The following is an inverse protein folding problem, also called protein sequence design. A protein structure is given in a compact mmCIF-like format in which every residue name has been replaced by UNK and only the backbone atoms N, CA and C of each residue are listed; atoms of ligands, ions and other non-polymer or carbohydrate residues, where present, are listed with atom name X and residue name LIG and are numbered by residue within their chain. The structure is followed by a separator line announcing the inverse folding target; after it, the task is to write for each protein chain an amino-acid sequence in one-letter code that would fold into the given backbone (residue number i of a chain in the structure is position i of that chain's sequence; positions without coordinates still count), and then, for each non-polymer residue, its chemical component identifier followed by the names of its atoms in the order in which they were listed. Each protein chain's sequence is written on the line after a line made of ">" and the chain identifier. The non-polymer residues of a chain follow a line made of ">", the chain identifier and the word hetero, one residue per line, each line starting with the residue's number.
data_IF_948923649349
#
_entry.id   IF_948923649349
#
_cell.length_a   1.000
_cell.length_b   1.000
_cell.length_c   1.000
_cell.angle_alpha   90.00
_cell.angle_beta   90.00
_cell.angle_gamma   90.00
#
_symmetry.space_group_name_H-M   'P 1'
#
loop_
_entity.id
_entity.type
_entity.pdbx_description
1 polymer ?
#
# COMPACT_ATOMS: atom_id res chain seq x y z
N UNK A 1 0.64 12.10 -1.09
CA UNK A 1 1.31 11.61 -0.02
C UNK A 1 0.99 11.37 0.91
N UNK A 2 0.64 10.26 1.23
CA UNK A 2 0.01 9.76 2.43
C UNK A 2 0.03 10.55 3.78
N UNK A 3 0.96 11.20 4.21
CA UNK A 3 1.00 12.80 5.55
C UNK A 3 0.13 13.67 5.04
N UNK A 4 -0.56 13.86 3.60
CA UNK A 4 -1.49 14.95 3.60
C UNK A 4 -2.60 14.20 4.43
N UNK A 5 -3.19 12.41 4.11
CA UNK A 5 -4.05 11.75 4.19
C UNK A 5 -4.40 11.54 6.19
N UNK A 6 -2.93 11.69 6.50
CA UNK A 6 -2.91 11.37 7.92
C UNK A 6 -3.22 12.09 8.66
N UNK A 7 -2.66 13.76 8.15
CA UNK A 7 -3.09 15.12 8.97
C UNK A 7 -4.70 15.48 9.15
N UNK A 8 -5.41 14.94 7.63
CA UNK A 8 -6.55 15.07 7.03
C UNK A 8 -7.23 14.37 8.38
N UNK A 9 -7.04 13.13 8.52
CA UNK A 9 -7.43 11.98 9.62
C UNK A 9 -7.34 12.31 10.71
N UNK A 10 -6.26 12.45 11.42
CA UNK A 10 -6.04 12.88 12.59
C UNK A 10 -6.76 13.79 13.18
N UNK A 11 -6.77 14.65 12.42
CA UNK A 11 -7.34 16.32 12.47
C UNK A 11 -9.33 16.02 12.53
N UNK A 12 -9.84 15.21 11.58
CA UNK A 12 -11.09 14.27 11.66
C UNK A 12 -11.32 13.46 12.70
N UNK A 13 -10.92 12.97 13.31
CA UNK A 13 -11.30 11.71 14.40
C UNK A 13 -10.62 12.17 15.57
N UNK A 14 -9.76 13.50 15.87
CA UNK A 14 -9.48 14.04 16.69
C UNK A 14 -8.28 13.16 17.79
N UNK A 15 -7.25 12.07 17.10
CA UNK A 15 -6.55 11.33 17.47
C UNK A 15 -5.40 11.25 16.85
N UNK A 16 -3.97 11.29 17.33
CA UNK A 16 -3.05 11.45 16.40
C UNK A 16 -2.36 10.24 15.27
N UNK A 17 -1.44 11.20 14.32
CA UNK A 17 -1.55 11.13 13.50
C UNK A 17 -1.03 9.25 12.94
N UNK A 18 -0.30 8.70 14.31
CA UNK A 18 0.31 7.59 14.24
C UNK A 18 -0.77 6.63 14.85
N UNK A 19 -1.81 7.21 15.73
CA UNK A 19 -2.57 6.20 15.93
C UNK A 19 -3.97 5.99 14.55
N UNK A 20 -3.48 7.24 13.56
CA UNK A 20 -4.60 7.11 12.43
C UNK A 20 -4.10 5.61 11.22
N UNK A 21 -2.30 6.06 11.81
CA UNK A 21 -1.69 5.01 10.36
C UNK A 21 -1.59 3.97 11.08
N UNK A 22 -1.90 2.86 12.35
CA UNK A 22 -2.41 1.97 12.92
C UNK A 22 -3.69 1.42 12.86
N UNK A 23 -4.19 2.53 13.12
CA UNK A 23 -6.11 1.94 13.70
C UNK A 23 -7.14 2.36 12.82
N UNK A 24 -6.57 3.01 11.67
CA UNK A 24 -7.41 3.69 10.25
C UNK A 24 -6.89 2.79 8.88
N UNK A 25 -5.62 3.05 8.22
CA UNK A 25 -4.77 3.09 7.65
C UNK A 25 -4.12 1.58 7.56
N UNK A 26 -4.10 0.88 8.57
CA UNK A 26 -2.80 -0.67 8.42
C UNK A 26 -4.30 -1.40 9.18
N UNK A 27 -4.84 -1.40 9.69
CA UNK A 27 -6.17 -1.76 10.34
C UNK A 27 -6.36 -3.43 9.49
N UNK A 28 -6.82 -3.10 8.49
CA UNK A 28 -6.80 -4.32 7.47
C UNK A 28 -5.78 -5.21 6.85
N UNK A 29 -4.65 -4.33 6.79
CA UNK A 29 -3.16 -4.91 6.51
C UNK A 29 -3.09 -6.09 7.26
N UNK A 30 -2.76 -7.48 6.85
CA UNK A 30 -1.36 -8.60 7.57
C UNK A 30 -0.21 -7.61 8.05
N UNK A 31 0.20 -7.28 6.93
CA UNK A 31 1.74 -6.36 6.88
C UNK A 31 0.90 -4.80 7.43
N UNK A 32 1.87 -4.74 8.66
CA UNK A 32 1.50 -3.81 9.17
C UNK A 32 2.59 -2.32 9.13
N UNK A 33 2.54 -2.33 7.44
CA UNK A 33 3.64 -0.71 7.02
C UNK A 33 2.65 -0.71 5.84
N UNK A 34 3.06 0.55 5.12
CA UNK A 34 2.08 1.12 3.85
C UNK A 34 3.59 0.38 2.99
N UNK A 35 2.64 0.44 1.44
CA UNK A 35 3.89 -0.11 0.68
C UNK A 35 4.08 0.98 -0.08
N UNK A 36 5.73 0.70 -0.01
CA UNK A 36 6.55 1.79 -0.51
C UNK A 36 6.65 1.91 -2.25
N UNK A 37 7.26 2.80 -2.62
CA UNK A 37 6.94 3.42 -4.14
C UNK A 37 8.10 2.54 -4.85
N UNK A 38 9.12 1.70 -4.22
CA UNK A 38 10.02 1.27 -4.77
C UNK A 38 9.73 0.10 -4.91
N UNK A 39 8.47 -0.69 -3.80
CA UNK A 39 8.10 -2.23 -4.31
C UNK A 39 7.38 -2.44 -5.51
N UNK A 40 6.53 -1.41 -5.75
CA UNK A 40 5.82 -0.92 -7.03
C UNK A 40 6.71 -1.22 -8.30
N UNK A 41 7.87 -0.01 -8.10
CA UNK A 41 8.13 -0.20 -9.02
C UNK A 41 9.59 -1.44 -9.58
N UNK A 42 9.44 -2.46 -8.61
CA UNK A 42 10.02 -3.15 -8.43
C UNK A 42 9.37 -4.50 -9.12
N UNK A 43 8.18 -4.53 -9.12
CA UNK A 43 6.83 -5.45 -9.51
C UNK A 43 6.83 -5.08 -10.66
N UNK A 44 6.49 -3.43 -11.25
CA UNK A 44 6.83 -2.83 -12.69
C UNK A 44 8.12 -3.22 -13.47
N UNK A 45 8.72 -3.26 -12.79
CA UNK A 45 10.05 -3.85 -13.58
C UNK A 45 10.22 -5.23 -13.94
N UNK A 46 9.85 -6.58 -12.84
CA UNK A 46 9.50 -7.67 -13.52
C UNK A 46 8.98 -7.61 -14.70
N UNK A 47 7.74 -7.27 -14.48
CA UNK A 47 6.85 -7.43 -15.76
C UNK A 47 6.72 -7.01 -16.87
N UNK A 48 8.19 -6.00 -16.88
CA UNK A 48 8.39 -5.16 -18.05
C UNK A 48 9.81 -5.82 -18.95
N UNK A 49 10.30 -6.99 -17.87
CA UNK A 49 11.31 -8.29 -18.39
C UNK A 49 10.73 -8.67 -18.82
N UNK A 50 11.99 -9.75 -19.75
CA UNK A 50 11.69 -10.80 -20.42
C UNK A 50 11.44 -11.88 -19.83
N UNK A 51 11.75 -12.27 -18.67
CA UNK A 51 10.98 -13.53 -17.79
C UNK A 51 9.55 -13.41 -17.50
N UNK A 52 8.95 -11.83 -17.80
CA UNK A 52 7.32 -11.80 -17.87
C UNK A 52 6.56 -11.79 -18.98
N UNK A 53 7.26 -12.14 -20.31
CA UNK A 53 6.93 -12.54 -21.87
C UNK A 53 5.76 -13.06 -21.87
N UNK A 54 5.14 -13.96 -21.29
CA UNK A 54 3.50 -14.62 -20.90
C UNK A 54 2.83 -14.11 -19.78
N UNK A 55 2.99 -13.38 -19.31
CA UNK A 55 2.25 -12.71 -18.17
C UNK A 55 1.40 -11.81 -18.61
N UNK A 56 -0.09 -11.79 -19.27
CA UNK A 56 -1.06 -11.54 -19.65
C UNK A 56 -2.49 -11.39 -18.50
N UNK A 57 -3.03 -10.41 -18.81
CA UNK A 57 -4.39 -10.54 -18.67
C UNK A 57 -4.86 -10.77 -16.78
N UNK A 58 -3.63 -10.62 -16.30
CA UNK A 58 -3.49 -10.50 -14.59
C UNK A 58 -3.37 -9.32 -13.98
N UNK A 59 -4.14 -9.52 -12.80
CA UNK A 59 -4.38 -8.20 -12.05
C UNK A 59 -3.28 -8.84 -10.62
N UNK A 60 -1.79 -7.71 -10.57
CA UNK A 60 -1.42 -8.36 -9.17
C UNK A 60 -1.32 -7.22 -8.28
N UNK A 61 -1.89 -7.90 -6.95
CA UNK A 61 -2.19 -6.92 -6.03
C UNK A 61 -1.03 -6.55 -4.96
N UNK A 62 -1.00 -5.66 -4.54
CA UNK A 62 0.35 -4.91 -3.54
C UNK A 62 -0.70 -3.90 -2.73
N UNK A 63 -1.01 -4.63 -1.54
CA UNK A 63 -1.90 -4.19 -0.50
C UNK A 63 -1.42 -4.28 0.96
N UNK A 64 -0.48 -5.23 0.95
CA UNK A 64 0.12 -5.60 2.69
C UNK A 64 -1.19 -6.13 3.09
N UNK A 65 -1.80 -7.83 2.00
CA UNK A 65 -2.80 -8.55 2.74
C UNK A 65 -3.64 -8.13 3.17
N UNK A 66 -4.23 -6.80 2.77
CA UNK A 66 -5.44 -5.93 3.06
C UNK A 66 -6.81 -7.05 2.34
N UNK A 67 -6.55 -7.28 0.67
CA UNK A 67 -7.78 -8.14 0.33
C UNK A 67 -7.98 -9.57 0.79
N UNK A 68 -7.21 -10.55 1.80
CA UNK A 68 -7.47 -11.76 2.00
C UNK A 68 -8.26 -11.69 3.65
#
# INVERSE_FOLDING_TARGET
>A
MVEGQLKDQAATRGIDEDTVLETVLLTKNAIKRLVEPHEVASLVTFLASEQAAMVTGASYVLDGGWSI
#
